data_IF_306381411817
#
_entry.id   IF_306381411817
#
_cell.length_a   1.000
_cell.length_b   1.000
_cell.length_c   1.000
_cell.angle_alpha   90.00
_cell.angle_beta   90.00
_cell.angle_gamma   90.00
#
_symmetry.space_group_name_H-M   'P 1'
#
loop_
_entity.id
_entity.type
_entity.pdbx_description
1 polymer ?
#
# COMPACT_ATOMS: atom_id res chain seq x y z
N UNK A 1 9.65 -0.37 -18.38
CA UNK A 1 9.03 0.91 -17.49
C UNK A 1 9.59 1.97 -17.80
N UNK A 2 9.55 2.92 -17.43
CA UNK A 2 10.43 4.52 -17.28
C UNK A 2 10.22 5.15 -16.83
N UNK A 3 11.25 5.54 -15.91
CA UNK A 3 11.27 6.32 -14.91
C UNK A 3 10.67 7.40 -14.71
N UNK A 4 10.44 8.11 -15.46
CA UNK A 4 9.70 9.59 -16.22
C UNK A 4 8.21 9.30 -16.23
N UNK A 5 7.78 8.24 -15.86
CA UNK A 5 6.79 8.00 -15.60
C UNK A 5 6.46 7.49 -14.52
N UNK A 6 7.15 6.96 -13.58
CA UNK A 6 7.28 6.19 -12.25
C UNK A 6 6.57 7.54 -10.83
N UNK A 7 6.16 8.65 -11.22
CA UNK A 7 6.20 9.44 -10.29
C UNK A 7 4.92 10.29 -10.38
N UNK A 8 3.89 10.61 -9.77
CA UNK A 8 2.75 11.28 -9.91
C UNK A 8 2.07 11.89 -8.89
N UNK A 9 1.31 13.25 -8.71
CA UNK A 9 0.72 13.76 -7.85
C UNK A 9 -0.40 13.56 -7.36
N UNK A 10 -1.01 13.45 -8.44
CA UNK A 10 -2.60 12.77 -8.58
C UNK A 10 -2.80 11.83 -7.30
N UNK A 11 -4.22 11.90 -6.71
CA UNK A 11 -4.86 11.71 -5.28
C UNK A 11 -6.06 10.64 -6.07
N UNK A 12 -6.50 9.90 -5.12
CA UNK A 12 -7.68 9.43 -5.53
C UNK A 12 -8.67 9.57 -4.99
N UNK A 13 -9.64 10.23 -5.64
CA UNK A 13 -10.95 11.29 -4.99
C UNK A 13 -10.45 12.37 -5.12
N UNK A 14 -9.35 13.12 -6.01
CA UNK A 14 -9.31 14.28 -6.17
C UNK A 14 -8.61 14.64 -7.98
N UNK A 15 -8.48 13.59 -8.81
CA UNK A 15 -8.29 12.90 -9.78
C UNK A 15 -8.29 14.35 -10.74
N UNK A 16 -9.71 15.28 -10.77
CA UNK A 16 -9.62 16.15 -11.56
C UNK A 16 -9.71 17.32 -11.10
N UNK A 17 -8.87 17.61 -9.92
CA UNK A 17 -8.71 18.35 -9.43
C UNK A 17 -7.17 19.09 -9.58
N UNK A 18 -7.13 20.61 -10.49
CA UNK A 18 -6.05 20.83 -11.07
C UNK A 18 -4.80 21.03 -9.94
N UNK A 19 -3.45 20.00 -10.63
CA UNK A 19 -2.69 20.13 -9.36
C UNK A 19 -2.29 21.55 -8.62
N UNK A 20 -2.53 21.48 -7.73
CA UNK A 20 -2.61 22.88 -6.91
C UNK A 20 -1.10 23.28 -6.85
N UNK A 21 -1.46 24.40 -6.83
CA UNK A 21 -0.20 25.16 -6.40
C UNK A 21 1.66 24.54 -5.80
N UNK A 22 2.61 24.46 -6.29
CA UNK A 22 3.59 24.01 -6.13
C UNK A 22 4.10 24.61 -4.44
N UNK A 23 3.36 23.72 -3.36
CA UNK A 23 3.72 24.76 -2.14
C UNK A 23 5.30 23.85 -1.78
N UNK A 24 6.40 24.79 -1.92
CA UNK A 24 7.68 24.51 -1.70
C UNK A 24 8.21 23.82 -0.34
N UNK A 25 7.15 24.58 0.10
CA UNK A 25 7.64 23.76 1.77
C UNK A 25 6.97 22.70 2.16
N UNK A 26 5.29 22.32 1.68
CA UNK A 26 4.89 21.09 1.75
C UNK A 26 4.31 20.75 0.79
N UNK A 27 5.04 19.40 0.23
CA UNK A 27 5.09 18.94 -0.53
C UNK A 27 4.03 18.00 -1.14
N UNK A 28 3.25 17.29 -1.95
CA UNK A 28 2.17 16.79 -2.36
C UNK A 28 2.56 15.28 -1.60
N UNK A 29 4.18 14.86 -1.57
CA UNK A 29 4.73 13.87 -0.91
C UNK A 29 5.01 13.23 0.39
N UNK A 30 5.62 14.71 0.97
CA UNK A 30 5.28 14.64 2.00
C UNK A 30 3.85 14.81 3.25
N UNK A 31 3.13 15.73 2.36
CA UNK A 31 1.50 15.61 2.81
C UNK A 31 1.22 14.15 2.84
N UNK A 32 1.54 13.27 2.28
CA UNK A 32 0.88 11.72 2.02
C UNK A 32 1.80 11.32 3.78
N UNK A 33 3.30 11.57 3.81
CA UNK A 33 3.43 10.84 4.90
C UNK A 33 2.78 11.74 6.12
N UNK A 34 2.48 13.15 6.52
CA UNK A 34 1.95 13.33 7.30
C UNK A 34 0.79 13.01 7.67
N UNK A 35 -0.39 12.36 6.13
CA UNK A 35 -1.86 12.14 6.54
C UNK A 35 -1.78 10.86 7.31
N UNK A 36 -0.58 9.54 7.19
CA UNK A 36 -0.12 8.64 7.53
C UNK A 36 -0.32 8.87 8.92
N UNK A 37 0.56 9.42 9.07
CA UNK A 37 1.53 9.66 10.67
C UNK A 37 0.08 10.17 11.76
N UNK A 38 -0.18 11.03 11.21
CA UNK A 38 -1.64 11.44 12.10
C UNK A 38 -3.18 10.66 11.96
N UNK A 39 -2.83 9.63 10.79
CA UNK A 39 -4.34 8.56 10.94
C UNK A 39 -4.27 8.14 11.87
N UNK A 40 -5.83 7.70 12.45
CA UNK A 40 -6.35 6.76 13.45
C UNK A 40 -6.13 5.02 13.19
N UNK A 41 -5.78 4.87 11.54
CA UNK A 41 -5.20 3.87 11.44
C UNK A 41 -4.22 3.24 12.08
N UNK A 42 -2.72 4.44 11.49
CA UNK A 42 -1.59 4.28 12.03
C UNK A 42 -1.33 4.55 13.56
N UNK A 43 -2.27 4.76 14.24
CA UNK A 43 -2.21 5.46 15.68
C UNK A 43 -2.58 3.62 16.37
N UNK A 44 -3.22 3.09 15.77
CA UNK A 44 -3.87 1.76 15.90
C UNK A 44 -2.63 0.52 16.27
N UNK A 45 -1.87 1.08 15.42
CA UNK A 45 0.00 0.01 15.59
C UNK A 45 0.67 0.46 16.81
N UNK A 46 0.26 1.24 17.37
CA UNK A 46 0.83 1.58 18.99
C UNK A 46 0.07 0.24 19.70
N UNK A 47 -1.21 -0.36 19.48
CA UNK A 47 -1.77 -1.37 20.70
C UNK A 47 -1.75 -2.78 19.38
N UNK A 48 -0.59 -2.86 18.79
CA UNK A 48 -0.47 -4.34 17.78
C UNK A 48 0.85 -4.80 18.27
N UNK A 49 1.01 -6.08 18.74
CA UNK A 49 2.39 -6.20 19.00
C UNK A 49 2.94 -6.77 17.70
N UNK A 50 4.51 -7.33 18.35
CA UNK A 50 5.24 -7.77 16.92
C UNK A 50 5.91 -8.70 17.95
N UNK A 51 5.69 -10.05 17.47
CA UNK A 51 6.43 -11.38 17.80
C UNK A 51 6.21 -11.93 19.11
N UNK A 52 6.26 -10.87 20.55
CA UNK A 52 6.05 -11.10 22.01
C UNK A 52 4.70 -10.76 22.21
N UNK A 53 3.77 -11.66 23.76
CA UNK A 53 2.63 -10.99 24.16
C UNK A 53 3.11 -9.69 24.89
N UNK A 54 2.82 -8.74 24.93
CA UNK A 54 3.26 -7.74 26.00
C UNK A 54 3.54 -8.22 27.25
N UNK A 55 5.38 -8.14 27.69
CA UNK A 55 5.24 -8.78 28.92
C UNK A 55 5.91 -7.18 29.73
N UNK A 56 5.21 -7.17 30.63
CA UNK A 56 5.58 -6.21 31.47
C UNK A 56 6.42 -4.35 31.12
N UNK A 57 7.95 -4.42 31.67
CA UNK A 57 8.24 -2.94 31.89
C UNK A 57 9.39 -2.78 30.27
N UNK A 58 9.79 -3.64 29.56
CA UNK A 58 10.35 -4.08 29.18
C UNK A 58 10.31 -3.63 27.29
N UNK A 59 10.73 -2.28 26.89
CA UNK A 59 10.65 -1.92 25.52
C UNK A 59 10.39 -2.71 24.38
N UNK A 60 9.17 -3.79 24.68
CA UNK A 60 9.00 -4.25 23.76
C UNK A 60 8.66 -3.48 22.19
N UNK A 61 8.94 -3.75 20.85
CA UNK A 61 9.00 -3.13 19.80
C UNK A 61 7.30 -3.09 19.33
N UNK A 62 6.76 -2.14 18.99
CA UNK A 62 4.98 -2.84 18.48
C UNK A 62 5.03 -1.73 17.40
N UNK A 63 4.30 -2.82 16.40
CA UNK A 63 3.96 -1.98 14.95
C UNK A 63 4.26 -0.71 14.80
N UNK A 64 3.80 0.13 15.71
CA UNK A 64 3.96 1.71 15.55
C UNK A 64 5.46 1.93 15.31
N UNK A 65 6.04 1.46 16.38
CA UNK A 65 7.75 1.70 16.64
C UNK A 65 8.35 1.01 15.70
N UNK A 66 8.14 -0.16 15.50
CA UNK A 66 8.87 -0.60 14.17
C UNK A 66 8.32 -0.47 12.70
N UNK A 67 7.21 0.50 12.26
CA UNK A 67 6.89 0.87 11.29
C UNK A 67 7.82 2.52 10.69
N UNK A 68 8.39 3.00 12.02
CA UNK A 68 8.97 4.43 12.35
C UNK A 68 10.46 4.59 12.24
N UNK A 69 10.79 3.13 12.28
CA UNK A 69 12.05 3.04 12.66
C UNK A 69 12.49 2.21 10.57
N UNK A 70 11.91 1.85 10.43
CA UNK A 70 11.77 1.30 8.86
C UNK A 70 11.25 2.39 8.16
N UNK A 71 10.77 3.55 8.40
CA UNK A 71 10.09 4.70 7.79
C UNK A 71 11.58 5.05 7.59
N UNK A 72 12.83 5.31 8.82
CA UNK A 72 13.81 6.17 8.99
C UNK A 72 14.58 5.62 7.76
N UNK A 73 14.89 4.45 8.03
CA UNK A 73 15.82 3.26 7.38
C UNK A 73 15.36 3.66 5.59
N UNK A 74 13.83 3.38 5.64
CA UNK A 74 13.69 4.01 4.09
C UNK A 74 13.64 5.00 3.23
N UNK A 75 13.58 6.15 4.22
CA UNK A 75 14.23 7.43 4.07
C UNK A 75 15.49 7.79 3.24
N UNK A 76 16.10 7.15 3.86
CA UNK A 76 17.83 6.76 4.02
C UNK A 76 18.01 6.61 2.30
N UNK A 77 17.29 5.09 2.32
CA UNK A 77 17.66 4.48 0.85
C UNK A 77 17.27 5.20 -0.12
N UNK A 78 15.79 5.75 -0.11
CA UNK A 78 15.40 6.88 -1.02
C UNK A 78 16.03 7.80 -1.79
N UNK A 79 16.03 8.24 -0.61
CA UNK A 79 17.46 9.47 -1.05
C UNK A 79 18.94 9.02 -1.59
N UNK A 80 19.46 7.97 -1.09
CA UNK A 80 20.43 7.64 -1.77
C UNK A 80 20.03 6.57 -3.48
N UNK A 81 19.29 5.93 -3.37
CA UNK A 81 18.84 6.04 -4.80
C UNK A 81 17.96 6.94 -5.75
N UNK A 82 17.56 7.93 -4.92
CA UNK A 82 16.89 9.14 -5.94
C UNK A 82 18.38 9.81 -6.47
N UNK A 83 19.43 10.11 -5.02
CA UNK A 83 20.56 10.46 -6.05
C UNK A 83 20.92 9.89 -7.24
N UNK A 84 20.96 9.00 -6.85
CA UNK A 84 21.80 8.13 -8.41
C UNK A 84 21.20 8.41 -9.39
N UNK A 85 19.71 8.25 -9.49
CA UNK A 85 19.26 8.17 -10.78
C UNK A 85 18.87 9.50 -11.02
N UNK A 86 19.16 10.65 -10.27
CA UNK A 86 18.92 11.76 -10.96
C UNK A 86 20.45 12.33 -11.35
N UNK A 87 21.35 11.22 -10.93
CA UNK A 87 22.96 11.68 -11.07
C UNK A 87 23.10 11.38 -12.74
N UNK A 88 22.37 9.95 -12.78
CA UNK A 88 22.06 8.63 -14.40
C UNK A 88 21.44 9.55 -15.32
N UNK A 89 20.55 10.38 -14.97
CA UNK A 89 20.01 10.90 -16.20
C UNK A 89 20.58 12.62 -16.24
N UNK A 90 21.32 13.05 -16.18
CA UNK A 90 21.50 14.53 -16.15
C UNK A 90 20.81 15.59 -17.32
N UNK A 91 20.76 14.83 -17.85
CA UNK A 91 19.70 15.74 -19.25
C UNK A 91 18.24 15.53 -19.10
N UNK A 92 17.51 14.18 -18.04
CA UNK A 92 16.19 14.47 -17.77
C UNK A 92 15.80 15.98 -17.59
N UNK A 93 14.40 15.83 -17.53
CA UNK A 93 13.23 17.34 -17.01
C UNK A 93 13.95 18.02 -15.35
N UNK A 94 13.34 18.80 -15.52
CA UNK A 94 13.75 19.43 -13.86
C UNK A 94 13.03 18.78 -13.36
N UNK A 95 11.47 18.70 -13.08
CA UNK A 95 10.69 18.16 -12.26
C UNK A 95 10.97 17.09 -12.34
N UNK A 96 11.74 15.91 -13.23
CA UNK A 96 12.35 14.54 -12.78
C UNK A 96 13.34 14.69 -11.73
N UNK A 97 14.14 15.71 -12.13
CA UNK A 97 15.67 15.47 -10.93
C UNK A 97 14.96 16.22 -9.82
N UNK A 98 14.11 16.86 -9.58
CA UNK A 98 13.64 17.25 -8.42
C UNK A 98 12.80 16.66 -7.56
N UNK A 99 12.19 15.72 -8.12
CA UNK A 99 11.30 14.23 -7.63
C UNK A 99 12.40 13.38 -7.30
N UNK A 100 13.19 12.90 -7.88
CA UNK A 100 14.44 11.63 -7.70
C UNK A 100 14.92 12.15 -6.63
N UNK A 101 15.65 13.98 -6.75
CA UNK A 101 16.54 14.16 -5.33
C UNK A 101 16.00 14.14 -4.06
N UNK A 102 15.30 15.20 -3.76
CA UNK A 102 13.89 15.41 -2.98
C UNK A 102 12.43 14.81 -3.14
N UNK A 103 12.39 14.31 -3.50
CA UNK A 103 10.53 13.88 -3.19
C UNK A 103 10.76 12.28 -2.81
N UNK A 104 11.48 11.28 -3.81
CA UNK A 104 11.18 9.96 -3.42
C UNK A 104 11.96 9.60 -1.95
N UNK A 105 12.53 10.37 -1.11
CA UNK A 105 12.39 9.67 0.09
C UNK A 105 11.64 9.56 0.68
N UNK A 106 10.36 10.75 0.62
CA UNK A 106 9.49 11.07 1.12
C UNK A 106 8.29 10.15 0.81
N UNK A 107 7.90 9.83 -0.73
CA UNK A 107 7.41 8.36 -1.12
C UNK A 107 7.89 7.17 -0.40
N UNK A 108 9.06 6.92 -0.44
CA UNK A 108 9.91 5.97 0.28
C UNK A 108 9.34 5.58 1.53
N UNK A 109 9.39 6.66 2.56
CA UNK A 109 9.40 6.93 3.95
C UNK A 109 8.01 6.56 4.31
N UNK A 110 6.68 7.26 3.54
CA UNK A 110 5.38 6.79 3.34
C UNK A 110 5.29 5.33 3.05
N UNK A 111 5.47 5.09 2.47
CA UNK A 111 5.34 3.51 1.85
C UNK A 111 5.81 2.29 3.07
N UNK A 112 7.06 2.94 3.75
CA UNK A 112 7.28 1.84 4.82
C UNK A 112 5.98 2.22 5.92
N UNK A 113 6.06 3.66 6.25
CA UNK A 113 4.67 3.64 7.70
C UNK A 113 3.67 2.55 6.90
N UNK A 114 2.95 2.60 5.62
CA UNK A 114 2.18 1.93 5.59
C UNK A 114 1.92 0.55 4.78
N UNK A 115 2.83 0.26 5.49
CA UNK A 115 3.23 -1.57 5.02
C UNK A 115 2.79 -2.57 6.16
N UNK A 116 2.72 -1.76 7.74
CA UNK A 116 2.00 -3.02 8.23
C UNK A 116 0.38 -2.57 8.82
N UNK A 117 -0.01 -1.26 8.19
CA UNK A 117 -1.39 -0.94 8.71
C UNK A 117 -2.68 -1.79 8.23
N UNK A 118 -2.69 -2.56 7.47
CA UNK A 118 -3.96 -3.46 7.31
C UNK A 118 -3.54 -4.57 7.66
N UNK A 119 -2.51 -4.88 8.92
CA UNK A 119 -2.44 -6.13 9.61
C UNK A 119 -3.67 -6.00 10.56
N UNK A 120 -4.62 -7.33 10.63
CA UNK A 120 -5.41 -7.86 11.47
C UNK A 120 -4.52 -7.65 12.85
N UNK A 121 -5.20 -7.52 13.89
CA UNK A 121 -5.11 -8.15 15.78
C UNK A 121 -4.12 -9.60 15.69
N UNK A 122 -3.08 -9.76 15.76
CA UNK A 122 -2.56 -10.61 16.03
C UNK A 122 -1.88 -11.34 14.78
N UNK A 123 -1.68 -10.83 14.47
CA UNK A 123 -0.93 -10.40 12.68
C UNK A 123 -1.74 -11.80 12.15
N UNK A 124 -0.39 -12.83 12.11
CA UNK A 124 -0.58 -13.85 11.02
C UNK A 124 -1.60 -14.75 11.50
N UNK A 125 -1.55 -14.60 12.81
CA UNK A 125 -2.97 -15.29 13.44
C UNK A 125 -4.15 -14.88 13.47
N UNK A 126 -4.43 -13.50 13.18
CA UNK A 126 -5.46 -12.78 12.71
C UNK A 126 -6.31 -13.15 11.55
N UNK A 127 -5.24 -13.15 10.39
CA UNK A 127 -5.25 -13.47 9.32
C UNK A 127 -5.88 -15.21 8.95
N UNK A 128 -5.04 -16.35 9.60
CA UNK A 128 -5.26 -17.09 9.60
C UNK A 128 -7.14 -17.63 10.69
N UNK A 129 -7.55 -16.67 11.81
CA UNK A 129 -8.46 -16.75 11.98
C UNK A 129 -9.62 -16.04 11.22
N UNK A 130 -9.29 -15.22 10.29
CA UNK A 130 -10.59 -14.92 9.44
C UNK A 130 -10.67 -15.68 8.64
N UNK A 131 -9.77 -16.49 7.92
CA UNK A 131 -9.64 -17.00 6.88
C UNK A 131 -10.53 -18.16 7.58
N UNK A 132 -10.01 -18.71 8.40
CA UNK A 132 -10.80 -20.02 9.01
C UNK A 132 -12.47 -20.04 9.03
N UNK A 133 -12.78 -18.81 9.71
CA UNK A 133 -13.83 -18.40 9.81
C UNK A 133 -14.95 -17.98 8.19
N UNK A 134 -14.42 -18.11 7.20
CA UNK A 134 -14.99 -17.88 5.80
C UNK A 134 -14.92 -19.53 5.26
N UNK A 135 -13.66 -20.03 5.53
CA UNK A 135 -13.32 -21.20 5.00
C UNK A 135 -14.92 -22.28 5.87
N UNK A 136 -14.87 -22.42 6.86
CA UNK A 136 -15.93 -22.75 8.07
C UNK A 136 -17.20 -22.79 7.98
N UNK A 137 -17.57 -21.78 7.26
CA UNK A 137 -19.31 -21.25 6.78
C UNK A 137 -19.94 -22.23 6.98
N UNK A 138 -21.36 -22.24 7.29
CA UNK A 138 -22.05 -23.43 7.28
C UNK A 138 -23.41 -22.78 7.18
N UNK A 139 -24.54 -23.62 6.60
CA UNK A 139 -25.86 -23.03 6.39
C UNK A 139 -26.09 -21.78 4.94
N UNK A 140 -27.21 -21.27 6.07
CA UNK A 140 -27.85 -20.09 5.01
C UNK A 140 -26.44 -18.84 4.44
N UNK A 141 -25.48 -19.18 5.12
CA UNK A 141 -24.39 -17.75 5.31
C UNK A 141 -23.48 -18.73 3.81
N UNK A 142 -22.77 -19.74 4.17
CA UNK A 142 -22.48 -20.46 3.38
C UNK A 142 -23.05 -20.58 2.13
N UNK A 143 -24.24 -20.77 1.57
CA UNK A 143 -24.86 -20.19 0.61
C UNK A 143 -25.28 -18.81 -0.05
N UNK A 144 -24.99 -17.99 0.59
CA UNK A 144 -24.75 -16.87 0.44
C UNK A 144 -23.69 -16.29 -0.16
N UNK A 145 -22.76 -16.82 0.68
CA UNK A 145 -21.28 -16.62 0.14
C UNK A 145 -20.89 -17.54 -1.12
N UNK A 146 -21.11 -18.08 -1.37
CA UNK A 146 -21.01 -18.86 -2.25
C UNK A 146 -21.91 -18.59 -3.79
N UNK A 147 -22.96 -18.32 -3.72
CA UNK A 147 -23.71 -17.95 -4.82
C UNK A 147 -23.95 -16.01 -4.94
N UNK A 148 -23.77 -15.05 -4.05
CA UNK A 148 -23.58 -13.99 -4.20
C UNK A 148 -22.79 -13.08 -4.50
N UNK A 149 -21.11 -14.05 -4.56
CA UNK A 149 -19.81 -13.61 -4.48
C UNK A 149 -19.18 -13.92 -5.87
N UNK A 150 -18.50 -13.07 -6.52
CA UNK A 150 -17.60 -13.50 -7.24
C UNK A 150 -16.66 -14.32 -6.80
N UNK A 151 -15.41 -15.17 -7.56
CA UNK A 151 -14.46 -16.04 -7.77
C UNK A 151 -13.26 -15.57 -6.75
N UNK A 152 -13.55 -14.17 -6.99
CA UNK A 152 -12.41 -13.62 -6.55
C UNK A 152 -12.59 -12.84 -4.79
N UNK A 153 -13.60 -12.15 -5.10
CA UNK A 153 -14.86 -11.57 -3.68
C UNK A 153 -14.34 -13.05 -2.82
N UNK A 154 -15.02 -13.85 -3.21
CA UNK A 154 -14.30 -15.05 -2.69
C UNK A 154 -12.84 -15.28 -1.59
N UNK A 155 -12.14 -15.56 -2.62
CA UNK A 155 -10.72 -15.12 -2.22
C UNK A 155 -10.54 -14.21 -2.06
N UNK A 156 -10.75 -12.97 -2.05
CA UNK A 156 -10.50 -12.32 -0.79
C UNK A 156 -10.50 -12.51 0.99
N UNK A 157 -11.34 -13.08 1.22
CA UNK A 157 -11.83 -13.81 2.56
C UNK A 157 -11.68 -14.82 2.99
N UNK A 158 -11.42 -15.73 1.47
CA UNK A 158 -10.91 -17.12 1.73
C UNK A 158 -8.97 -17.27 1.84
N UNK A 159 -8.35 -16.17 1.82
CA UNK A 159 -7.36 -15.60 1.80
C UNK A 159 -6.28 -14.33 2.15
N UNK A 160 -7.68 -13.96 3.12
CA UNK A 160 -7.43 -12.86 3.43
C UNK A 160 -5.81 -12.17 3.87
N UNK A 161 -5.43 -11.16 3.36
CA UNK A 161 -3.92 -10.38 3.11
C UNK A 161 -3.89 -9.09 4.22
N UNK A 162 -2.71 -8.88 5.10
CA UNK A 162 -2.44 -7.59 5.35
C UNK A 162 -2.13 -6.98 4.47
N UNK A 163 -1.64 -6.59 3.34
CA UNK A 163 -0.56 -6.07 2.10
C UNK A 163 -1.78 -5.57 1.90
N UNK A 164 -2.66 -6.89 1.38
CA UNK A 164 -4.28 -6.39 0.13
C UNK A 164 -4.84 -5.49 1.50
N UNK A 165 -5.04 -5.67 2.63
CA UNK A 165 -5.76 -4.69 2.82
C UNK A 165 -5.56 -3.30 3.70
N UNK A 166 -4.01 -3.28 3.41
CA UNK A 166 -3.12 -1.93 3.95
C UNK A 166 -4.01 -1.04 2.38
N UNK A 167 -3.95 -1.45 1.55
CA UNK A 167 -4.28 -0.85 0.00
C UNK A 167 -5.59 -0.48 0.28
N UNK A 168 -6.51 -0.89 0.57
CA UNK A 168 -8.35 -0.89 1.23
C UNK A 168 -7.94 0.12 2.39
N UNK A 169 -7.14 -0.04 3.03
CA UNK A 169 -7.34 1.15 4.28
C UNK A 169 -6.84 2.25 4.15
N UNK A 170 -6.23 2.66 2.56
CA UNK A 170 -5.78 3.93 2.43
C UNK A 170 -6.67 4.10 1.45
N UNK A 171 -6.95 3.15 0.87
CA UNK A 171 -7.64 3.98 -0.36
C UNK A 171 -9.37 4.18 -0.29
N UNK A 172 -9.91 3.21 0.38
CA UNK A 172 -11.43 2.97 0.40
C UNK A 172 -11.99 3.80 1.54
N UNK A 173 -13.31 4.64 1.52
CA UNK A 173 -13.48 6.00 2.14
C UNK A 173 -14.33 5.57 3.43
N UNK A 174 -14.51 4.30 4.07
CA UNK A 174 -15.16 4.08 4.56
C UNK A 174 -16.45 4.97 4.97
N UNK A 175 -17.27 5.06 5.88
CA UNK A 175 -18.01 5.71 6.58
C UNK A 175 -17.85 7.52 6.15
N UNK A 176 -16.90 7.64 5.58
CA UNK A 176 -16.44 9.52 4.99
C UNK A 176 -17.43 9.17 3.97
N UNK A 177 -18.37 10.32 3.52
CA UNK A 177 -18.60 10.95 2.17
C UNK A 177 -18.03 11.11 1.43
N UNK A 178 -16.86 11.46 1.84
CA UNK A 178 -15.49 11.96 0.69
C UNK A 178 -14.81 11.05 0.07
N UNK A 179 -14.97 10.75 -1.26
CA UNK A 179 -13.99 9.16 -1.69
C UNK A 179 -12.83 9.97 -2.07
N UNK A 180 -12.23 8.58 -1.70
CA UNK A 180 -10.75 8.62 -1.84
C UNK A 180 -9.64 8.27 -0.86
N UNK A 181 -10.27 7.71 0.47
CA UNK A 181 -9.80 7.69 1.73
C UNK A 181 -8.88 8.37 2.26
N UNK A 182 -7.65 8.34 2.13
CA UNK A 182 -6.52 9.27 2.96
C UNK A 182 -6.21 9.90 1.47
N UNK A 183 -6.60 10.05 0.30
CA UNK A 183 -6.18 10.41 -0.84
C UNK A 183 -4.55 10.99 -1.15
N UNK A 184 -3.89 10.28 -0.74
CA UNK A 184 -2.26 9.76 -1.20
C UNK A 184 -2.24 9.77 -2.28
N UNK A 185 -1.15 10.20 -2.79
CA UNK A 185 -0.62 10.15 -4.23
C UNK A 185 -0.42 9.05 -4.57
N UNK A 186 -0.59 9.23 -6.20
CA UNK A 186 -0.62 7.69 -6.85
C UNK A 186 1.01 6.99 -6.59
N UNK A 187 2.00 7.45 -6.89
CA UNK A 187 3.48 7.40 -6.59
C UNK A 187 3.74 6.85 -5.52
N UNK A 188 3.02 7.42 -4.23
CA UNK A 188 2.62 7.17 -2.65
C UNK A 188 1.85 5.57 -2.64
N UNK A 189 0.95 5.43 -3.10
CA UNK A 189 0.39 3.98 -3.37
C UNK A 189 0.84 3.35 -4.19
N UNK A 190 0.84 3.14 -4.88
CA UNK A 190 2.07 2.18 -6.08
C UNK A 190 3.12 2.00 -4.90
N UNK A 191 4.49 2.87 -4.37
CA UNK A 191 5.35 2.23 -3.67
C UNK A 191 4.67 1.20 -2.81
N UNK A 192 3.31 1.17 -1.89
CA UNK A 192 3.09 0.16 -0.74
C UNK A 192 2.48 -1.01 -1.88
N UNK A 193 2.69 -0.70 -2.49
CA UNK A 193 1.82 -2.48 -3.58
C UNK A 193 3.13 -3.71 -3.22
N UNK A 194 3.06 -3.69 -2.74
CA UNK A 194 4.24 -5.27 -2.40
C UNK A 194 4.10 -6.59 -3.81
N UNK A 195 2.91 -6.65 -3.61
CA UNK A 195 2.57 -7.65 -4.80
C UNK A 195 1.53 -7.06 -5.49
N UNK A 196 1.52 -6.84 -7.07
CA UNK A 196 0.50 -6.20 -8.00
C UNK A 196 -0.32 -7.21 -8.73
N UNK A 197 -0.49 -7.97 -7.52
CA UNK A 197 -2.11 -9.07 -8.17
C UNK A 197 -2.99 -8.97 -7.23
N UNK A 198 -4.12 -9.20 -7.59
CA UNK A 198 -5.29 -9.59 -7.04
C UNK A 198 -5.51 -10.76 -6.05
N UNK A 199 -6.32 -11.38 -5.67
CA UNK A 199 -6.55 -12.44 -4.81
C UNK A 199 -6.89 -13.75 -5.54
N UNK A 200 -6.89 -13.51 -7.37
CA UNK A 200 -7.26 -14.55 -7.64
C UNK A 200 -6.61 -15.14 -8.63
N UNK A 201 -5.24 -13.92 -8.88
CA UNK A 201 -3.81 -14.23 -9.87
C UNK A 201 -2.83 -14.12 -8.60
N UNK A 202 -2.66 -13.81 -7.12
CA UNK A 202 -2.26 -13.88 -6.47
C UNK A 202 -1.51 -15.26 -6.28
N UNK A 203 -1.11 -15.24 -4.43
CA UNK A 203 -0.61 -16.55 -4.28
C UNK A 203 0.28 -17.65 -4.81
N UNK A 204 0.28 -17.52 -6.03
CA UNK A 204 1.50 -18.35 -6.25
C UNK A 204 3.22 -18.06 -5.72
N UNK A 205 3.62 -19.10 -5.21
CA UNK A 205 4.59 -19.02 -4.50
C UNK A 205 6.27 -18.89 -5.15
N UNK A 206 5.59 -19.15 -6.92
CA UNK A 206 7.04 -20.07 -7.64
C UNK A 206 6.95 -18.55 -8.14
N UNK A 207 6.53 -16.98 -8.11
CA UNK A 207 7.34 -15.99 -8.58
C UNK A 207 6.72 -15.27 -7.30
N UNK A 208 7.99 -14.08 -7.38
CA UNK A 208 7.95 -13.10 -6.32
C UNK A 208 6.80 -11.89 -6.10
N UNK A 209 6.59 -11.85 -7.53
CA UNK A 209 5.18 -10.51 -7.48
C UNK A 209 3.95 -11.17 -7.12
N UNK A 210 3.90 -12.02 -7.17
CA UNK A 210 2.02 -12.55 -7.25
C UNK A 210 2.49 -13.85 -5.69
N UNK A 211 3.08 -14.07 -5.12
CA UNK A 211 3.43 -14.79 -3.53
C UNK A 211 2.64 -14.59 -2.96
N UNK A 212 2.35 -13.48 -2.77
CA UNK A 212 0.57 -12.93 -1.78
C UNK A 212 -0.02 -12.27 -3.34
N UNK A 213 -1.48 -11.37 -2.31
CA UNK A 213 -2.28 -10.57 -3.08
C UNK A 213 -1.35 -9.62 -2.39
N UNK A 214 -1.99 -8.28 -2.76
CA UNK A 214 -2.01 -6.42 -2.82
C UNK A 214 -2.81 -5.86 -2.86
N UNK A 215 -4.17 -5.92 -3.21
CA UNK A 215 -5.37 -5.52 -3.57
C UNK A 215 -6.28 -6.28 -3.51
N UNK A 216 -7.58 -6.25 -2.83
CA UNK A 216 -8.63 -7.12 -2.64
C UNK A 216 -9.58 -6.19 -4.14
N UNK A 217 -10.20 -7.57 -4.44
CA UNK A 217 -11.82 -7.31 -5.71
C UNK A 217 -11.95 -5.79 -5.26
N UNK A 218 -12.57 -5.33 -4.82
CA UNK A 218 -12.67 -3.80 -4.17
C UNK A 218 -11.69 -2.58 -4.57
N UNK A 219 -10.47 -3.16 -4.96
CA UNK A 219 -9.56 -2.03 -4.99
C UNK A 219 -8.62 -2.40 -6.47
N UNK A 220 -9.08 -3.43 -7.23
CA UNK A 220 -8.64 -3.61 -8.87
C UNK A 220 -8.92 -2.41 -9.58
N UNK A 221 -10.44 -1.45 -9.55
CA UNK A 221 -10.38 -0.88 -10.45
C UNK A 221 -9.66 0.78 -10.03
N UNK A 222 -9.11 1.00 -8.68
CA UNK A 222 -8.11 1.94 -8.09
C UNK A 222 -6.74 1.59 -8.28
N UNK A 223 -6.24 -0.04 -8.72
CA UNK A 223 -5.26 -0.38 -8.70
C UNK A 223 -4.66 -0.18 -10.29
N UNK A 224 -5.63 -0.08 -11.16
CA UNK A 224 -5.95 -0.17 -12.41
C UNK A 224 -5.57 1.53 -13.29
N UNK A 225 -6.11 2.29 -12.39
CA UNK A 225 -6.27 3.88 -12.34
C UNK A 225 -4.54 4.51 -12.30
N UNK A 226 -4.04 3.89 -10.96
CA UNK A 226 -2.57 4.09 -10.75
C UNK A 226 -1.98 3.51 -11.42
N UNK A 227 -2.06 2.28 -11.93
CA UNK A 227 -0.59 1.57 -12.74
C UNK A 227 -0.97 1.95 -14.09
N UNK A 228 -2.04 2.61 -14.66
CA UNK A 228 -2.58 3.56 -15.67
C UNK A 228 -1.48 4.76 -16.33
N UNK A 229 -1.64 5.32 -15.27
CA UNK A 229 -1.08 6.73 -15.08
C UNK A 229 0.77 6.40 -14.57
N UNK A 230 0.92 5.65 -14.36
CA UNK A 230 2.70 5.82 -14.05
C UNK A 230 2.92 4.66 -14.94
N UNK A 231 2.34 4.36 -16.05
CA UNK A 231 2.65 2.98 -17.50
C UNK A 231 3.08 2.15 -16.61
N UNK A 232 3.00 1.32 -15.65
CA UNK A 232 3.34 0.28 -14.94
C UNK A 232 2.68 -0.99 -15.59
N UNK A 233 3.73 -1.96 -16.96
CA UNK A 233 3.53 -2.77 -17.39
C UNK A 233 2.57 -4.15 -16.92
N UNK A 234 1.65 -3.93 -17.56
CA UNK A 234 0.46 -4.96 -17.21
C UNK A 234 1.62 -6.74 -17.05
N UNK A 235 1.43 -7.83 -16.45
CA UNK A 235 2.12 -8.72 -16.89
C UNK A 235 2.03 -9.25 -17.90
N UNK A 236 3.19 -10.31 -18.30
CA UNK A 236 2.51 -10.69 -19.39
C UNK A 236 2.86 -12.44 -18.68
N UNK A 237 1.95 -13.43 -19.07
CA UNK A 237 1.14 -14.70 -18.60
C UNK A 237 2.39 -15.79 -18.17
N UNK A 238 4.09 -15.29 -18.95
CA UNK A 238 4.61 -16.65 -19.24
C UNK A 238 6.10 -15.42 -18.75
N UNK A 239 5.89 -14.30 -17.87
CA UNK A 239 7.43 -13.60 -17.60
C UNK A 239 7.99 -13.94 -16.31
N UNK A 240 8.73 -14.96 -16.25
CA UNK A 240 9.67 -15.16 -14.93
C UNK A 240 10.53 -14.07 -14.30
N UNK A 241 9.76 -13.15 -13.66
CA UNK A 241 10.51 -12.31 -13.08
C UNK A 241 9.78 -12.02 -11.53
#
# INVERSE_FOLDING_TARGET
MKWETLYSNKRTGSENRSSGSNDAVRTSFLRDYDRIIFSSAFRRLQNKTQVFPLPGPVFVHNRLTHSLEVASVGRSLGKAVGDAIADKYPNSSEDFREFYKYELSAVIAAGCLAHDIGNPPFGHSGEDAIRTFFRDLEGEAKKKFDTLLTPNQQRDFLYFEGNANAFRTLTHHFNEDAPGGFRLTYATLASIIKYPSDSLNGFNKKQLITKKSGFFDSEIETYKKIAADLQIPKREENANV
#
